data_IF_642140488806
#
_entry.id   IF_642140488806
#
_cell.length_a   1.000
_cell.length_b   1.000
_cell.length_c   1.000
_cell.angle_alpha   90.00
_cell.angle_beta   90.00
_cell.angle_gamma   90.00
#
_symmetry.space_group_name_H-M   'P 1'
#
loop_
_entity.id
_entity.type
_entity.pdbx_description
1 polymer ?
#
# COMPACT_ATOMS: atom_id res chain seq x y z
N UNK A 1 47.34 -6.13 21.06
CA UNK A 1 46.95 -6.62 20.11
C UNK A 1 45.00 -6.74 19.67
N UNK A 2 45.16 -5.93 18.79
CA UNK A 2 43.37 -5.31 18.49
C UNK A 2 43.11 -6.41 17.37
N UNK A 3 41.93 -6.90 18.25
CA UNK A 3 41.11 -8.03 17.28
C UNK A 3 40.43 -7.07 16.02
N UNK A 4 40.23 -7.73 15.16
CA UNK A 4 39.95 -6.84 14.12
C UNK A 4 38.99 -7.89 14.09
N UNK A 5 37.64 -6.84 14.29
CA UNK A 5 36.69 -7.26 13.99
C UNK A 5 36.24 -7.10 12.45
N UNK A 6 35.87 -8.83 11.95
CA UNK A 6 35.57 -8.97 10.32
C UNK A 6 33.75 -7.86 10.17
N UNK A 7 34.41 -7.22 9.38
CA UNK A 7 33.41 -6.45 8.42
C UNK A 7 32.22 -7.76 7.79
N UNK A 8 31.31 -8.22 8.33
CA UNK A 8 29.80 -8.86 7.79
C UNK A 8 29.76 -8.08 6.69
N UNK A 9 30.03 -8.56 5.47
CA UNK A 9 29.49 -8.38 4.19
C UNK A 9 28.14 -8.70 4.04
N UNK A 10 27.38 -7.78 3.81
CA UNK A 10 25.96 -8.32 3.61
C UNK A 10 25.92 -8.25 2.06
N UNK A 11 25.21 -9.70 1.71
CA UNK A 11 25.52 -10.07 0.37
C UNK A 11 24.53 -9.42 -0.55
N UNK A 12 24.87 -8.61 -1.13
CA UNK A 12 24.05 -7.91 -2.57
C UNK A 12 23.38 -9.21 -3.26
N UNK A 13 21.80 -9.10 -3.52
CA UNK A 13 21.29 -9.94 -4.51
C UNK A 13 22.01 -10.28 -6.15
N UNK A 14 22.99 -11.05 -6.20
CA UNK A 14 23.56 -11.79 -7.64
C UNK A 14 22.50 -11.25 -8.73
N UNK A 15 23.01 -10.56 -9.65
CA UNK A 15 21.65 -10.42 -10.83
C UNK A 15 21.86 -11.83 -11.08
N UNK A 16 20.63 -12.84 -11.63
CA UNK A 16 20.20 -14.19 -12.37
C UNK A 16 21.28 -14.09 -13.34
N UNK A 17 22.24 -15.89 -13.30
CA UNK A 17 22.60 -16.11 -14.08
C UNK A 17 21.26 -16.06 -15.23
N UNK A 18 21.73 -16.34 -16.91
CA UNK A 18 21.24 -16.35 -18.10
C UNK A 18 20.53 -17.70 -17.95
N UNK A 19 19.17 -17.86 -17.82
CA UNK A 19 18.57 -18.92 -17.68
C UNK A 19 17.73 -19.25 -16.63
N UNK A 20 18.03 -18.92 -15.45
CA UNK A 20 17.55 -19.15 -13.92
C UNK A 20 16.67 -17.37 -13.88
N UNK A 21 15.39 -17.52 -14.08
CA UNK A 21 14.81 -16.01 -13.51
C UNK A 21 14.68 -16.89 -11.87
N UNK A 22 15.43 -16.40 -10.80
CA UNK A 22 15.02 -15.98 -9.63
C UNK A 22 13.89 -15.06 -9.55
N UNK A 23 12.69 -15.61 -8.81
CA UNK A 23 11.36 -14.36 -9.13
C UNK A 23 12.05 -13.34 -7.95
N UNK A 24 12.73 -12.33 -8.58
CA UNK A 24 13.19 -11.31 -7.33
C UNK A 24 11.70 -10.70 -6.58
N UNK A 25 11.39 -10.97 -5.90
CA UNK A 25 10.23 -10.38 -4.87
C UNK A 25 9.82 -8.62 -4.72
N UNK A 26 9.03 -8.57 -4.68
CA UNK A 26 8.76 -6.95 -4.81
C UNK A 26 8.97 -6.29 -3.58
N UNK A 27 9.38 -7.44 -2.22
CA UNK A 27 10.63 -6.69 -1.17
C UNK A 27 11.68 -6.71 -1.30
N UNK A 28 12.42 -7.03 -2.32
CA UNK A 28 14.07 -7.17 -2.48
C UNK A 28 14.18 -5.78 -3.20
N UNK A 29 13.10 -6.22 -4.11
CA UNK A 29 13.43 -4.52 -5.13
C UNK A 29 13.28 -3.47 -4.22
N UNK A 30 12.03 -3.01 -3.21
CA UNK A 30 12.08 -2.15 -2.55
C UNK A 30 13.00 -1.85 -1.14
N UNK A 31 13.98 -3.27 -0.98
CA UNK A 31 14.89 -3.60 -0.23
C UNK A 31 16.17 -2.46 -0.55
N UNK A 32 16.47 -3.20 -2.00
CA UNK A 32 17.63 -2.71 -2.87
C UNK A 32 17.52 -1.36 -3.12
N UNK A 33 16.85 -0.54 -3.83
CA UNK A 33 16.24 1.10 -3.69
C UNK A 33 16.44 1.47 -2.29
N UNK A 34 16.19 1.41 -1.16
CA UNK A 34 16.01 1.68 0.14
C UNK A 34 17.72 1.34 0.54
N UNK A 35 18.70 0.41 0.60
CA UNK A 35 19.75 0.53 0.97
C UNK A 35 20.84 1.12 -0.14
N UNK A 36 20.77 1.62 -1.36
CA UNK A 36 20.93 2.54 -2.36
C UNK A 36 21.01 3.74 -1.54
N UNK A 37 19.59 4.17 -1.16
CA UNK A 37 19.35 5.69 -0.75
C UNK A 37 19.99 5.68 0.52
N UNK A 38 20.05 4.86 1.31
CA UNK A 38 20.75 4.77 2.68
C UNK A 38 22.38 4.86 2.38
N UNK A 39 22.33 4.35 1.46
CA UNK A 39 24.39 4.49 1.08
C UNK A 39 24.86 5.44 0.78
N UNK A 40 23.52 6.32 -0.48
CA UNK A 40 24.03 7.89 -0.73
C UNK A 40 23.80 8.75 0.54
N UNK A 41 22.89 8.61 1.69
CA UNK A 41 22.53 9.69 2.59
C UNK A 41 23.30 9.30 3.57
N UNK A 42 24.56 8.47 3.45
CA UNK A 42 25.42 7.99 4.48
C UNK A 42 24.85 7.26 5.96
N UNK A 43 23.45 6.74 6.02
CA UNK A 43 22.86 6.70 7.22
C UNK A 43 23.49 5.12 7.71
N UNK A 44 23.70 5.16 9.04
CA UNK A 44 24.07 4.30 9.91
C UNK A 44 23.56 3.10 9.91
N UNK A 45 23.81 1.63 10.04
CA UNK A 45 23.68 0.66 9.59
C UNK A 45 22.77 0.35 10.90
N UNK A 46 22.57 0.99 11.76
CA UNK A 46 21.68 0.33 13.30
C UNK A 46 20.11 1.43 12.97
N UNK A 47 20.43 2.73 12.21
CA UNK A 47 19.06 3.59 11.91
C UNK A 47 18.57 2.80 11.28
N UNK A 48 19.15 2.01 9.52
CA UNK A 48 18.66 1.12 8.85
C UNK A 48 17.72 0.13 9.18
N UNK A 49 18.42 -0.73 9.79
CA UNK A 49 17.42 -2.03 10.82
C UNK A 49 16.16 -0.93 11.79
N UNK A 50 16.24 0.31 11.56
CA UNK A 50 15.19 0.84 12.43
C UNK A 50 13.92 1.35 11.14
N UNK A 51 14.90 1.79 10.27
CA UNK A 51 14.01 2.52 8.89
C UNK A 51 13.40 1.69 8.36
N UNK A 52 13.72 0.01 8.33
CA UNK A 52 13.10 -0.98 7.50
C UNK A 52 12.19 -1.78 7.88
N UNK A 53 12.55 -1.77 9.16
CA UNK A 53 11.44 -2.68 10.06
C UNK A 53 10.11 -2.34 10.33
N UNK A 54 9.17 -2.83 9.82
CA UNK A 54 8.01 -2.16 10.29
C UNK A 54 7.82 -2.10 12.07
N UNK A 55 6.76 -1.18 12.13
CA UNK A 55 6.44 -0.88 13.95
C UNK A 55 5.30 -2.10 13.79
N UNK A 56 4.25 -2.72 13.02
CA UNK A 56 3.21 -3.10 13.75
C UNK A 56 3.13 -4.13 12.18
N UNK A 57 2.57 -5.70 12.60
CA UNK A 57 2.11 -6.04 11.86
C UNK A 57 0.82 -7.00 12.20
N UNK A 58 -0.11 -7.10 11.72
CA UNK A 58 -1.36 -7.60 12.08
C UNK A 58 -2.05 -8.69 11.04
N UNK A 59 -1.40 -9.99 11.38
CA UNK A 59 -2.21 -10.92 9.88
C UNK A 59 -3.69 -11.81 10.89
N UNK A 60 -4.59 -11.66 10.15
CA UNK A 60 -6.11 -12.12 10.57
C UNK A 60 -6.59 -13.23 9.43
N UNK A 61 -7.39 -13.96 10.27
CA UNK A 61 -7.90 -15.25 9.08
C UNK A 61 -9.08 -15.16 9.40
N UNK A 62 -10.02 -14.67 7.78
CA UNK A 62 -11.46 -13.89 7.51
C UNK A 62 -11.98 -15.37 6.87
N UNK A 63 -12.64 -16.37 7.66
CA UNK A 63 -13.76 -17.29 7.56
C UNK A 63 -14.93 -16.82 6.89
N UNK A 64 -15.24 -17.05 5.42
CA UNK A 64 -16.83 -16.81 5.21
C UNK A 64 -17.12 -18.17 4.49
N UNK A 65 -18.41 -18.15 4.58
CA UNK A 65 -19.39 -18.96 3.54
C UNK A 65 -19.63 -18.25 2.68
N UNK A 66 -19.26 -19.03 1.31
CA UNK A 66 -19.42 -18.53 0.00
C UNK A 66 -20.45 -19.08 -0.53
N UNK A 67 -20.62 -18.91 -1.54
CA UNK A 67 -22.36 -18.92 -2.48
C UNK A 67 -22.68 -20.95 -2.79
N UNK A 68 -20.76 -21.09 -2.70
CA UNK A 68 -20.77 -22.62 -2.84
C UNK A 68 -21.44 -23.82 -2.36
N UNK A 69 -21.50 -22.96 -0.76
CA UNK A 69 -22.40 -23.67 0.49
C UNK A 69 -20.87 -24.14 1.20
N UNK A 70 -19.97 -23.56 1.01
CA UNK A 70 -18.45 -24.11 1.34
C UNK A 70 -17.97 -22.78 2.61
N UNK A 71 -17.24 -23.21 3.70
CA UNK A 71 -16.33 -22.36 4.11
C UNK A 71 -14.93 -21.93 3.59
N UNK A 72 -14.85 -20.77 3.37
CA UNK A 72 -13.43 -20.59 2.84
C UNK A 72 -12.58 -19.52 3.83
N UNK A 73 -11.16 -19.61 3.94
CA UNK A 73 -10.79 -18.79 4.95
C UNK A 73 -9.72 -18.26 4.48
N UNK A 74 -10.17 -16.95 4.00
CA UNK A 74 -8.66 -15.99 3.91
C UNK A 74 -7.86 -15.28 4.65
N UNK A 75 -6.64 -14.98 4.35
CA UNK A 75 -5.38 -14.25 4.94
C UNK A 75 -5.58 -12.85 4.72
N UNK A 76 -5.97 -11.95 5.86
CA UNK A 76 -5.86 -10.29 6.19
C UNK A 76 -4.73 -9.66 6.68
N UNK A 77 -4.21 -9.30 5.96
CA UNK A 77 -2.92 -8.40 6.42
C UNK A 77 -3.28 -6.81 7.12
N UNK A 78 -2.27 -6.27 7.84
CA UNK A 78 -2.70 -4.90 8.13
C UNK A 78 -0.69 -4.38 8.26
N UNK A 79 0.09 -3.80 7.66
CA UNK A 79 1.40 -3.39 8.22
C UNK A 79 1.05 -2.10 8.47
N UNK A 80 1.78 -1.87 9.24
CA UNK A 80 1.74 -0.45 9.72
C UNK A 80 3.70 0.17 9.72
N UNK A 81 4.11 0.42 9.01
CA UNK A 81 5.66 0.47 8.65
C UNK A 81 6.21 1.63 9.41
N UNK A 82 6.00 3.00 9.11
CA UNK A 82 6.31 4.05 9.88
C UNK A 82 5.50 4.99 10.07
N UNK A 83 5.53 5.70 11.47
CA UNK A 83 4.48 6.25 12.05
C UNK A 83 5.08 7.86 12.37
N UNK A 84 6.37 8.11 12.13
CA UNK A 84 7.10 9.24 13.08
C UNK A 84 6.44 10.42 12.45
N UNK A 85 5.91 10.46 11.03
CA UNK A 85 5.39 11.61 10.66
C UNK A 85 3.87 12.02 10.56
N UNK A 86 3.34 11.04 11.17
CA UNK A 86 1.59 10.81 11.93
C UNK A 86 1.12 9.34 12.04
N UNK A 87 -0.19 9.74 11.72
CA UNK A 87 -0.86 8.35 11.47
C UNK A 87 -0.54 7.86 10.24
N UNK A 88 -0.79 6.66 10.14
CA UNK A 88 -0.48 5.31 9.51
C UNK A 88 -1.58 5.71 8.20
N UNK A 89 -1.40 5.66 6.76
CA UNK A 89 -1.59 5.99 5.88
C UNK A 89 -1.61 5.02 4.97
N UNK A 90 -2.59 4.29 4.41
CA UNK A 90 -2.24 3.52 2.88
C UNK A 90 -3.53 2.48 2.54
N UNK A 91 -3.42 2.18 1.38
CA UNK A 91 -4.46 1.13 0.35
C UNK A 91 -4.70 -0.05 1.75
N UNK A 92 -5.53 -0.79 0.72
CA UNK A 92 -6.10 -2.16 1.43
C UNK A 92 -6.27 -2.80 -0.29
N UNK A 93 -5.29 -3.97 -0.22
CA UNK A 93 -5.67 -4.45 -1.66
C UNK A 93 -6.11 -6.07 -1.40
N UNK A 94 -7.39 -6.02 -2.38
CA UNK A 94 -8.32 -7.41 -2.39
C UNK A 94 -7.54 -8.26 -3.91
N UNK A 95 -6.82 -9.57 -3.62
CA UNK A 95 -6.00 -9.63 -4.87
C UNK A 95 -5.64 -11.54 -3.96
N UNK A 96 -5.78 -12.06 -5.12
CA UNK A 96 -5.50 -13.85 -5.20
C UNK A 96 -4.20 -14.43 -4.40
N UNK A 97 -2.98 -13.05 -5.13
CA UNK A 97 -1.58 -13.23 -4.88
C UNK A 97 -1.11 -12.32 -3.87
N UNK A 98 -2.25 -11.42 -2.89
CA UNK A 98 -1.54 -11.08 -1.94
C UNK A 98 -1.35 -11.83 -1.06
N UNK A 99 0.26 -11.42 -0.13
CA UNK A 99 0.61 -11.95 0.27
C UNK A 99 1.18 -10.93 1.94
N UNK A 100 2.04 -11.86 2.77
CA UNK A 100 2.29 -10.41 4.51
C UNK A 100 3.83 -9.92 3.06
N UNK A 101 4.65 -10.10 2.44
CA UNK A 101 5.64 -9.43 1.96
C UNK A 101 5.99 -8.62 1.12
N UNK A 102 4.47 -8.94 0.15
CA UNK A 102 4.32 -7.88 -0.95
C UNK A 102 3.61 -6.52 -0.31
N UNK A 103 2.89 -6.89 0.79
CA UNK A 103 1.90 -5.60 1.94
C UNK A 103 3.16 -5.23 2.81
N UNK A 104 4.12 -5.71 3.14
CA UNK A 104 5.07 -5.50 3.45
C UNK A 104 5.93 -4.35 2.67
N UNK A 105 6.17 -4.49 1.11
CA UNK A 105 7.14 -3.80 0.41
C UNK A 105 6.31 -2.29 0.36
N UNK A 106 4.63 -2.79 0.13
CA UNK A 106 3.98 -1.45 -0.13
C UNK A 106 4.08 -0.61 0.81
N UNK A 107 3.96 -0.89 2.10
CA UNK A 107 3.66 -0.34 3.20
C UNK A 107 4.76 0.01 3.64
N UNK A 108 6.31 0.22 3.26
CA UNK A 108 7.22 0.76 2.96
C UNK A 108 7.10 1.92 2.07
N UNK A 109 6.81 1.65 0.86
CA UNK A 109 6.57 2.91 -0.23
C UNK A 109 5.79 3.57 0.33
N UNK A 110 4.73 3.18 0.94
CA UNK A 110 3.45 4.44 1.49
C UNK A 110 4.37 4.94 2.27
N UNK A 111 5.19 4.75 3.38
CA UNK A 111 6.02 5.89 4.08
C UNK A 111 6.87 7.13 3.50
N UNK A 112 7.60 6.32 2.01
CA UNK A 112 8.77 7.66 1.65
C UNK A 112 7.57 8.03 0.55
N UNK A 113 6.35 7.63 -0.04
CA UNK A 113 5.57 8.49 -0.64
C UNK A 113 5.14 9.92 -0.09
N UNK A 114 4.47 9.01 0.89
CA UNK A 114 4.02 10.22 2.18
C UNK A 114 5.02 11.28 2.20
N UNK A 115 6.38 10.80 2.76
CA UNK A 115 7.63 11.60 2.88
C UNK A 115 7.62 12.39 1.77
N UNK A 116 8.02 12.03 0.90
CA UNK A 116 8.52 12.86 -0.67
C UNK A 116 7.12 14.05 -0.77
N UNK A 117 5.51 13.50 -0.30
CA UNK A 117 5.01 14.46 -0.56
C UNK A 117 4.91 15.60 0.12
N UNK A 118 5.65 15.43 1.16
CA UNK A 118 5.49 16.22 2.43
C UNK A 118 4.17 16.17 2.95
N UNK A 119 3.71 15.03 3.00
CA UNK A 119 2.38 15.17 3.92
C UNK A 119 2.34 14.57 5.21
N UNK A 120 1.74 15.19 6.33
CA UNK A 120 1.41 14.73 7.76
C UNK A 120 1.51 12.89 7.89
N UNK A 121 1.46 12.49 7.36
CA UNK A 121 1.27 10.82 7.04
C UNK A 121 2.31 9.81 7.63
N UNK A 122 2.27 8.84 8.31
CA UNK A 122 2.76 7.61 8.61
C UNK A 122 2.91 6.85 6.93
N UNK A 123 3.52 5.56 6.68
CA UNK A 123 2.96 4.96 5.70
C UNK A 123 2.82 3.09 6.43
N UNK A 124 1.56 2.99 5.92
CA UNK A 124 0.75 1.61 5.93
C UNK A 124 0.23 0.61 5.00
N UNK A 125 -0.11 -0.42 4.76
CA UNK A 125 -0.80 -1.23 4.00
C UNK A 125 -1.65 -2.17 4.40
N UNK A 126 -2.45 -2.51 3.76
CA UNK A 126 -3.00 -3.84 4.16
C UNK A 126 -3.78 -4.47 2.78
N UNK A 127 -3.99 -5.70 3.29
CA UNK A 127 -4.27 -6.78 1.86
C UNK A 127 -5.50 -7.66 2.44
N UNK A 128 -6.08 -8.54 1.85
CA UNK A 128 -6.64 -9.47 1.90
C UNK A 128 -6.72 -10.57 0.29
N UNK A 129 -5.89 -11.82 0.89
CA UNK A 129 -6.06 -12.55 0.03
C UNK A 129 -6.97 -13.59 -0.63
N UNK A 130 -7.68 -12.69 -1.65
CA UNK A 130 -9.20 -13.83 -2.00
C UNK A 130 -9.24 -13.13 -3.54
N UNK A 131 -10.29 -14.58 -4.10
CA UNK A 131 -10.65 -14.15 -5.61
C UNK A 131 -11.08 -12.91 -5.86
N UNK A 132 -11.24 -11.88 -5.61
CA UNK A 132 -12.06 -10.62 -5.64
C UNK A 132 -12.91 -10.18 -6.95
N UNK A 133 -12.48 -10.96 -8.47
CA UNK A 133 -12.98 -11.07 -9.37
C UNK A 133 -14.00 -11.95 -9.55
N UNK A 134 -14.01 -12.93 -8.67
CA UNK A 134 -14.92 -14.54 -8.91
C UNK A 134 -15.97 -14.08 -8.01
N UNK A 135 -16.17 -13.44 -6.67
CA UNK A 135 -16.87 -12.89 -6.08
C UNK A 135 -18.21 -12.56 -5.91
N UNK A 136 -19.39 -12.44 -5.41
CA UNK A 136 -20.33 -11.18 -5.97
C UNK A 136 -20.33 -10.48 -4.70
N UNK A 137 -21.00 -9.33 -5.01
CA UNK A 137 -21.13 -8.68 -4.13
C UNK A 137 -21.33 -8.74 -2.48
N UNK A 138 -22.17 -9.27 -2.26
CA UNK A 138 -22.56 -9.80 -0.98
C UNK A 138 -21.25 -10.65 -0.31
N UNK A 139 -20.66 -11.58 -1.28
CA UNK A 139 -19.23 -11.91 -0.24
C UNK A 139 -17.95 -11.09 -0.43
N UNK A 140 -17.64 -10.02 -1.17
CA UNK A 140 -16.90 -8.87 -0.82
C UNK A 140 -16.85 -8.28 0.31
N UNK A 141 -18.53 -7.47 0.72
CA UNK A 141 -18.84 -6.73 1.72
C UNK A 141 -19.14 -8.06 3.16
N UNK A 142 -19.00 -9.23 2.54
CA UNK A 142 -18.68 -9.83 3.82
C UNK A 142 -17.68 -10.11 4.35
N UNK A 143 -16.12 -10.31 3.11
CA UNK A 143 -14.77 -10.41 3.53
C UNK A 143 -15.06 -8.73 4.18
N UNK A 144 -14.96 -7.64 3.54
CA UNK A 144 -14.56 -6.39 3.84
C UNK A 144 -15.21 -5.89 5.21
N UNK A 145 -16.45 -6.27 5.19
CA UNK A 145 -16.62 -5.78 6.98
C UNK A 145 -15.88 -6.99 7.69
N UNK A 146 -15.65 -8.61 7.96
CA UNK A 146 -14.89 -9.08 8.69
C UNK A 146 -13.43 -8.79 8.97
N UNK A 147 -13.17 -8.46 7.40
CA UNK A 147 -11.32 -7.61 7.52
C UNK A 147 -11.38 -6.49 8.36
N UNK A 148 -12.20 -5.62 8.11
CA UNK A 148 -12.77 -4.28 8.93
C UNK A 148 -12.98 -4.47 10.62
N UNK A 149 -13.49 -5.48 11.16
CA UNK A 149 -13.98 -5.73 12.74
C UNK A 149 -12.50 -6.35 13.01
N UNK A 150 -12.02 -7.15 12.48
CA UNK A 150 -10.52 -7.95 12.68
C UNK A 150 -9.10 -7.08 13.50
N UNK A 151 -9.38 -5.48 12.19
CA UNK A 151 -8.73 -5.28 12.36
C UNK A 151 -8.73 -3.60 12.96
N UNK A 152 -9.81 -3.65 13.87
CA UNK A 152 -10.58 -2.31 14.20
C UNK A 152 -9.50 -1.53 15.21
N UNK A 153 -8.75 -2.38 16.18
CA UNK A 153 -8.15 -2.05 17.25
C UNK A 153 -6.82 -1.16 17.09
N UNK A 154 -6.57 -1.54 15.64
CA UNK A 154 -5.16 -0.67 14.95
C UNK A 154 -5.41 0.58 14.23
N UNK A 155 -6.72 0.63 13.63
CA UNK A 155 -7.51 1.80 12.73
C UNK A 155 -7.92 3.04 13.99
N UNK A 156 -7.88 3.78 13.13
CA UNK A 156 -8.88 5.26 13.17
C UNK A 156 -8.51 6.09 12.89
N UNK A 157 -8.98 7.73 13.18
CA UNK A 157 -8.27 8.74 12.17
C UNK A 157 -7.25 9.33 12.90
N UNK A 158 -6.84 9.40 13.83
CA UNK A 158 -5.64 9.53 14.71
C UNK A 158 -4.33 8.65 14.81
N UNK A 159 -4.74 7.25 13.94
CA UNK A 159 -3.88 6.15 14.27
C UNK A 159 -3.45 5.07 13.05
N UNK A 160 -4.72 4.94 12.47
CA UNK A 160 -4.40 4.36 10.85
C UNK A 160 -5.55 4.45 9.77
N UNK A 161 -5.25 4.91 8.83
CA UNK A 161 -6.48 5.29 8.05
C UNK A 161 -6.33 4.72 6.36
N UNK A 162 -6.92 3.49 6.45
CA UNK A 162 -7.36 2.83 5.12
C UNK A 162 -7.73 3.66 3.76
N UNK A 163 -7.61 2.87 3.09
CA UNK A 163 -7.35 4.17 1.57
C UNK A 163 -8.40 2.36 0.28
N UNK A 164 -8.38 2.95 -1.09
CA UNK A 164 -8.65 2.06 -1.65
C UNK A 164 -7.42 1.77 -2.43
N UNK A 165 -7.45 0.69 -3.50
CA UNK A 165 -6.10 0.11 -3.64
C UNK A 165 -7.03 -0.71 -4.73
N UNK A 166 -6.23 -1.70 -5.33
CA UNK A 166 -6.00 -2.95 -6.47
C UNK A 166 -7.36 -3.83 -5.81
N UNK A 167 -8.20 -4.17 -6.38
CA UNK A 167 -9.78 -5.25 -5.91
C UNK A 167 -10.61 -4.57 -4.85
N UNK A 168 -9.94 -2.88 -4.78
CA UNK A 168 -11.02 -2.22 -3.37
C UNK A 168 -11.27 -1.17 -4.21
N UNK A 169 -12.66 0.12 -3.97
CA UNK A 169 -12.84 1.24 -4.15
C UNK A 169 -13.74 1.60 -3.33
N UNK A 170 -14.66 2.63 -3.81
CA UNK A 170 -15.40 3.83 -2.99
C UNK A 170 -16.67 3.15 -2.26
N UNK A 171 -17.12 1.90 -2.63
CA UNK A 171 -17.55 1.07 -2.00
C UNK A 171 -17.73 0.12 -1.01
N UNK A 172 -16.23 -0.45 -0.99
CA UNK A 172 -15.43 -0.98 0.58
C UNK A 172 -15.46 -0.39 1.30
N UNK A 173 -14.86 1.27 0.99
CA UNK A 173 -14.58 2.13 2.07
C UNK A 173 -16.06 2.64 2.74
N UNK A 174 -16.73 2.60 1.99
CA UNK A 174 -18.28 2.81 2.65
C UNK A 174 -18.70 1.59 3.69
N UNK A 175 -18.70 0.24 2.90
CA UNK A 175 -18.62 -0.61 4.31
C UNK A 175 -17.27 -1.00 4.95
N UNK A 176 -16.51 -0.79 4.90
CA UNK A 176 -15.40 -0.49 6.36
C UNK A 176 -15.37 0.90 7.31
N UNK A 177 -15.79 2.07 6.78
CA UNK A 177 -16.66 2.97 7.77
C UNK A 177 -17.48 2.59 8.37
N UNK A 178 -18.59 2.15 7.54
CA UNK A 178 -19.97 1.45 8.46
C UNK A 178 -19.89 0.40 9.66
N UNK A 179 -19.14 -0.39 9.32
CA UNK A 179 -18.69 -1.60 10.31
C UNK A 179 -17.39 -0.67 11.31
N UNK A 180 -16.88 -0.15 11.09
CA UNK A 180 -16.30 0.72 11.97
C UNK A 180 -17.51 1.79 13.40
N UNK A 181 -17.76 2.36 12.33
CA UNK A 181 -19.06 2.63 13.29
C UNK A 181 -19.78 2.31 14.08
N UNK A 182 -20.20 0.85 13.65
CA UNK A 182 -20.90 0.26 14.29
C UNK A 182 -20.29 -0.25 16.24
N UNK A 183 -19.03 -0.22 16.08
CA UNK A 183 -18.05 0.09 17.93
C UNK A 183 -17.33 1.62 17.80
N UNK A 184 -17.39 2.28 17.06
CA UNK A 184 -17.03 3.22 17.32
C UNK A 184 -17.78 4.78 17.30
N UNK A 185 -19.24 4.24 16.84
CA UNK A 185 -20.25 5.90 16.79
C UNK A 185 -19.91 6.36 15.14
N UNK A 186 -20.59 7.44 14.81
CA UNK A 186 -20.09 7.95 13.36
C UNK A 186 -19.10 8.21 13.24
N UNK A 187 -17.88 7.91 12.49
CA UNK A 187 -16.22 8.39 12.40
C UNK A 187 -16.04 8.11 10.98
N UNK A 188 -16.44 9.14 10.02
CA UNK A 188 -15.96 9.10 8.62
C UNK A 188 -14.59 9.37 8.15
N UNK A 189 -14.12 9.87 8.89
CA UNK A 189 -11.99 10.23 8.84
C UNK A 189 -11.56 9.06 9.26
N UNK A 190 -12.09 7.73 9.51
CA UNK A 190 -11.46 6.61 9.63
C UNK A 190 -10.73 6.06 8.53
N UNK A 191 -11.56 5.95 7.19
CA UNK A 191 -11.41 6.05 6.11
C UNK A 191 -10.99 6.79 4.97
N UNK A 192 -9.81 7.20 3.54
CA UNK A 192 -10.24 8.05 2.48
C UNK A 192 -11.27 6.76 1.46
N UNK A 193 -11.29 8.17 0.31
CA UNK A 193 -11.84 7.11 -0.90
C UNK A 193 -13.65 6.50 -1.06
N UNK A 194 -13.64 7.34 0.26
CA UNK A 194 -15.27 7.19 0.16
C UNK A 194 -16.25 7.70 -0.75
N UNK A 195 -17.73 6.89 -0.96
CA UNK A 195 -18.43 8.04 -1.80
C UNK A 195 -18.73 9.66 -1.12
N UNK A 196 -19.05 10.64 -1.79
CA UNK A 196 -19.35 12.00 -1.46
C UNK A 196 -20.17 12.12 -0.60
N UNK A 197 -21.08 11.31 -1.39
CA UNK A 197 -22.43 11.04 -0.57
C UNK A 197 -21.99 11.15 1.68
N UNK A 198 -20.88 10.16 1.56
CA UNK A 198 -20.57 9.91 3.14
C UNK A 198 -18.98 10.24 3.33
N UNK A 199 -19.29 11.55 3.13
CA UNK A 199 -18.44 12.55 3.64
C UNK A 199 -16.94 12.54 3.00
N UNK A 200 -16.79 11.84 1.56
CA UNK A 200 -15.59 11.73 0.86
C UNK A 200 -15.28 12.93 0.30
N UNK A 201 -14.17 13.41 -0.52
CA UNK A 201 -13.76 14.25 -1.33
C UNK A 201 -13.56 14.45 -2.69
N UNK A 202 -13.97 15.69 -3.44
CA UNK A 202 -14.10 15.67 -4.58
C UNK A 202 -12.47 15.45 -5.50
N UNK A 203 -12.79 14.80 -6.75
CA UNK A 203 -11.17 14.51 -7.51
C UNK A 203 -10.42 13.47 -7.14
N UNK A 204 -10.56 13.08 -6.31
CA UNK A 204 -9.70 11.36 -5.99
C UNK A 204 -9.99 10.64 -7.11
N UNK A 205 -10.80 10.31 -7.39
CA UNK A 205 -11.19 9.53 -8.63
C UNK A 205 -9.99 9.75 -10.28
N UNK A 206 -9.87 11.17 -10.12
CA UNK A 206 -8.94 11.59 -11.32
C UNK A 206 -7.60 12.16 -10.80
N UNK A 207 -7.52 11.83 -9.41
CA UNK A 207 -5.89 12.81 -8.83
C UNK A 207 -4.77 12.23 -8.97
N UNK A 208 -4.72 10.64 -9.01
CA UNK A 208 -3.47 10.05 -9.59
C UNK A 208 -3.28 10.49 -11.07
N UNK A 209 -4.02 9.99 -12.04
CA UNK A 209 -3.89 10.44 -13.95
C UNK A 209 -3.70 12.20 -13.90
N UNK A 210 -3.87 12.85 -13.13
CA UNK A 210 -3.99 14.32 -12.46
C UNK A 210 -2.66 14.70 -12.35
N UNK A 211 -1.93 13.77 -11.25
CA UNK A 211 -0.55 14.13 -10.09
C UNK A 211 0.24 13.88 -11.94
N UNK A 212 0.42 12.51 -12.24
CA UNK A 212 0.80 12.26 -13.38
C UNK A 212 1.46 13.45 -14.76
N UNK A 213 -0.09 13.80 -14.59
CA UNK A 213 -0.07 14.56 -16.08
C UNK A 213 0.73 16.49 -15.22
N UNK A 214 0.41 16.62 -14.01
CA UNK A 214 0.96 17.74 -13.65
C UNK A 214 2.71 17.51 -13.58
N UNK A 215 3.21 16.33 -13.54
CA UNK A 215 4.43 15.89 -13.16
C UNK A 215 5.34 15.80 -14.04
N UNK A 216 4.33 15.51 -15.70
CA UNK A 216 5.22 15.08 -16.79
C UNK A 216 5.30 16.88 -17.41
N UNK A 217 4.11 17.47 -17.32
CA UNK A 217 4.61 19.48 -18.02
C UNK A 217 5.58 19.60 -17.28
N UNK A 218 5.77 19.93 -15.66
CA UNK A 218 7.29 19.92 -15.21
C UNK A 218 8.13 19.31 -15.91
N UNK A 219 8.10 17.91 -15.93
CA UNK A 219 9.78 17.69 -16.40
C UNK A 219 9.94 18.05 -18.48
N UNK A 220 8.79 18.48 -18.57
CA UNK A 220 8.83 18.44 -20.51
C UNK A 220 9.21 20.14 -20.18
N UNK A 221 9.13 20.96 -19.37
CA UNK A 221 9.50 22.36 -19.32
C UNK A 221 11.04 22.14 -18.65
N UNK A 222 11.81 21.27 -17.60
CA UNK A 222 13.48 21.01 -17.30
C UNK A 222 14.04 20.28 -18.37
N UNK A 223 13.53 19.77 -19.20
CA UNK A 223 14.21 19.18 -20.28
C UNK A 223 13.99 19.59 -21.85
N UNK A 224 13.36 20.82 -22.00
CA UNK A 224 13.21 21.56 -22.73
C UNK A 224 12.25 20.62 -24.11
N UNK A 225 11.06 20.01 -23.64
CA UNK A 225 10.28 18.75 -24.66
C UNK A 225 9.00 19.45 -24.51
N UNK A 226 9.13 19.88 -26.14
CA UNK A 226 7.55 20.32 -26.35
C UNK A 226 6.36 19.49 -26.55
N UNK A 227 6.27 19.48 -25.36
CA UNK A 227 4.85 18.34 -25.43
C UNK A 227 3.65 18.98 -26.34
N UNK A 228 3.32 19.32 -26.64
CA UNK A 228 2.26 19.60 -28.14
C UNK A 228 2.36 19.08 -29.33
N UNK A 229 4.10 18.60 -29.17
CA UNK A 229 4.30 17.70 -30.46
C UNK A 229 4.42 16.30 -30.09
N UNK A 230 4.41 15.86 -28.86
CA UNK A 230 4.42 14.71 -28.91
C UNK A 230 4.10 13.67 -28.87
N UNK A 231 4.07 12.27 -29.10
CA UNK A 231 3.18 11.37 -29.00
C UNK A 231 2.99 10.73 -27.92
N UNK A 232 2.32 10.19 -27.25
CA UNK A 232 2.07 9.38 -25.94
C UNK A 232 1.63 7.89 -26.31
N UNK A 233 2.29 7.08 -25.52
CA UNK A 233 1.63 6.19 -25.06
C UNK A 233 1.41 5.36 -23.47
N UNK A 234 -0.09 4.98 -23.48
CA UNK A 234 -0.56 4.66 -22.03
C UNK A 234 -0.66 3.39 -21.93
N UNK A 235 -0.04 2.30 -21.13
CA UNK A 235 -0.32 1.35 -20.66
C UNK A 235 -1.05 1.22 -19.85
N UNK A 236 -2.14 -0.06 -19.92
CA UNK A 236 -3.51 0.01 -19.24
C UNK A 236 -4.22 1.22 -19.13
N UNK A 237 -5.40 0.98 -19.18
CA UNK A 237 -6.51 2.08 -19.38
C UNK A 237 -7.81 1.93 -18.39
N UNK A 238 -7.29 1.96 -17.15
CA UNK A 238 -8.21 1.34 -15.82
C UNK A 238 -8.00 2.80 -15.04
N UNK A 239 -8.55 3.02 -13.53
CA UNK A 239 -8.37 3.79 -12.51
C UNK A 239 -7.67 5.23 -12.68
N UNK A 240 -6.37 4.76 -13.39
CA UNK A 240 -5.56 5.89 -12.97
C UNK A 240 -4.75 6.71 -14.96
N UNK A 241 -5.12 5.62 -15.95
CA UNK A 241 -4.63 5.73 -17.26
C UNK A 241 -5.91 6.12 -18.03
N UNK A 242 -7.24 6.72 -17.68
CA UNK A 242 -8.52 7.13 -18.25
C UNK A 242 -8.33 8.08 -17.17
N UNK A 243 -7.82 8.82 -16.93
CA UNK A 243 -7.75 10.20 -16.37
C UNK A 243 -5.87 10.98 -17.11
#
# INVERSE_FOLDING_TARGET
MAETQGKRSVAVPQAPKPGQRAEVSNLDIVRYYFDRACDHLRIPDDLRVVFWTPYREVTVQIPVKLADGRVHVFSGYRIQHNGARGPYKGGVRFHPEVDIDEVRALASLMTWKTAIAGVPYGGAKGGVNCPVYDLTEDELETIARSFMLKVEKVLGPTRDIPAPDVGTNAQVMAWFMDEYGKLHGHTPAVVTGKPIALEGSYGREAATGRGLVNVFREACGELGIDASGSTFVVQGFGNVGSW
#
